data_IF_323988638923
#
_entry.id   IF_323988638923
#
_cell.length_a   1.000
_cell.length_b   1.000
_cell.length_c   1.000
_cell.angle_alpha   90.00
_cell.angle_beta   90.00
_cell.angle_gamma   90.00
#
_symmetry.space_group_name_H-M   'P 1'
#
loop_
_entity.id
_entity.type
_entity.pdbx_description
1 polymer ?
#
# COMPACT_ATOMS: atom_id res chain seq x y z
N UNK A 1 -20.52 11.49 -1.49
CA UNK A 1 -19.63 11.58 -3.09
C UNK A 1 -18.25 10.69 -2.58
N UNK A 2 -17.57 10.83 -1.67
CA UNK A 2 -16.17 10.12 -1.42
C UNK A 2 -16.70 8.69 -1.32
N UNK A 3 -17.94 8.18 -0.63
CA UNK A 3 -18.07 7.13 -0.98
C UNK A 3 -18.49 6.20 -2.12
N UNK A 4 -19.19 7.08 -2.84
CA UNK A 4 -19.62 7.15 -4.32
C UNK A 4 -18.31 6.56 -5.20
N UNK A 5 -17.20 7.47 -5.09
CA UNK A 5 -15.74 7.11 -5.96
C UNK A 5 -15.14 5.99 -5.30
N UNK A 6 -14.89 5.68 -4.04
CA UNK A 6 -14.57 4.44 -3.13
C UNK A 6 -14.93 3.01 -3.93
N UNK A 7 -16.55 3.58 -4.28
CA UNK A 7 -16.93 2.38 -4.61
C UNK A 7 -16.65 1.94 -6.53
N UNK A 8 -16.89 3.44 -7.05
CA UNK A 8 -16.48 2.75 -8.55
C UNK A 8 -14.99 2.09 -8.85
N UNK A 9 -14.09 3.08 -7.71
CA UNK A 9 -12.28 2.24 -8.23
C UNK A 9 -12.45 1.24 -7.66
N UNK A 10 -13.55 0.69 -6.38
CA UNK A 10 -13.16 -0.98 -5.84
C UNK A 10 -13.74 -1.46 -6.96
N UNK A 11 -14.78 -1.49 -7.59
CA UNK A 11 -14.76 -2.02 -8.84
C UNK A 11 -14.03 -2.09 -9.91
N UNK A 12 -13.33 -1.04 -10.35
CA UNK A 12 -12.08 -0.79 -11.22
C UNK A 12 -10.84 -1.86 -10.22
N UNK A 13 -10.65 -1.33 -9.30
CA UNK A 13 -9.37 -2.29 -8.59
C UNK A 13 -9.79 -3.94 -8.64
N UNK A 14 -10.81 -4.30 -8.68
CA UNK A 14 -11.21 -5.66 -8.54
C UNK A 14 -10.96 -6.14 -9.99
N UNK A 15 -11.26 -5.95 -11.03
CA UNK A 15 -10.83 -5.91 -12.38
C UNK A 15 -9.30 -5.76 -12.54
N UNK A 16 -8.67 -4.64 -12.24
CA UNK A 16 -7.38 -4.37 -11.99
C UNK A 16 -6.64 -5.87 -11.77
N UNK A 17 -6.90 -6.07 -10.33
CA UNK A 17 -6.74 -7.07 -9.57
C UNK A 17 -6.77 -8.86 -9.84
N UNK A 18 -7.92 -9.15 -11.20
CA UNK A 18 -7.40 -9.81 -12.24
C UNK A 18 -6.62 -10.37 -13.30
N UNK A 19 -6.62 -8.32 -13.62
CA UNK A 19 -5.49 -8.71 -15.21
C UNK A 19 -3.97 -8.53 -14.85
N UNK A 20 -3.69 -8.12 -13.31
CA UNK A 20 -2.29 -7.43 -13.32
C UNK A 20 -1.63 -7.98 -12.11
N UNK A 21 -0.36 -8.12 -11.46
CA UNK A 21 -0.23 -9.13 -10.23
C UNK A 21 -0.47 -7.91 -8.95
N UNK A 22 -0.71 -8.81 -7.99
CA UNK A 22 -1.30 -7.89 -6.78
C UNK A 22 -0.11 -6.99 -6.47
N UNK A 23 1.54 -7.31 -6.53
CA UNK A 23 2.45 -6.61 -6.31
C UNK A 23 2.30 -5.05 -6.90
N UNK A 24 2.63 -5.63 -8.15
CA UNK A 24 2.26 -4.29 -8.95
C UNK A 24 1.24 -3.24 -8.53
N UNK A 25 -0.10 -3.89 -8.75
CA UNK A 25 -0.88 -3.11 -7.84
C UNK A 25 -0.83 -2.25 -6.78
N UNK A 26 -0.69 -2.97 -5.57
CA UNK A 26 -0.20 -2.17 -4.59
C UNK A 26 1.07 -1.09 -4.40
N UNK A 27 2.17 -1.72 -5.23
CA UNK A 27 3.24 -0.34 -5.84
C UNK A 27 3.07 0.59 -6.40
N UNK A 28 1.95 0.40 -7.33
CA UNK A 28 0.85 1.77 -8.57
C UNK A 28 0.81 2.95 -7.42
N UNK A 29 -0.21 1.93 -6.73
CA UNK A 29 -0.83 2.74 -6.21
C UNK A 29 -0.53 3.52 -4.83
N UNK A 30 0.38 2.87 -4.19
CA UNK A 30 1.44 3.50 -3.12
C UNK A 30 1.74 4.61 -3.38
N UNK A 31 2.74 4.74 -4.71
CA UNK A 31 3.66 5.58 -5.07
C UNK A 31 2.68 6.57 -5.78
N UNK A 32 1.65 6.44 -6.22
CA UNK A 32 0.26 7.33 -6.12
C UNK A 32 -0.06 8.23 -5.47
N UNK A 33 -0.47 7.71 -4.39
CA UNK A 33 -0.71 7.90 -3.02
C UNK A 33 0.15 8.97 -2.39
N UNK A 34 1.27 8.17 -2.85
CA UNK A 34 2.34 9.28 -1.90
C UNK A 34 2.71 10.58 -3.07
N UNK A 35 2.69 10.45 -4.17
CA UNK A 35 2.93 11.53 -5.27
C UNK A 35 1.84 12.53 -4.99
N UNK A 36 0.67 11.85 -4.93
CA UNK A 36 -0.37 13.11 -5.04
C UNK A 36 -0.62 13.09 -3.60
N UNK A 37 -0.48 13.22 -2.30
CA UNK A 37 -0.14 13.66 -0.61
C UNK A 37 0.98 14.59 -0.49
N UNK A 38 2.13 14.46 -1.40
CA UNK A 38 3.25 14.90 -1.40
C UNK A 38 2.89 16.71 -2.13
N UNK A 39 2.22 16.41 -3.53
CA UNK A 39 1.69 17.46 -4.20
C UNK A 39 1.01 17.81 -3.12
N UNK A 40 -0.30 17.50 -2.55
CA UNK A 40 -1.22 18.47 -2.19
C UNK A 40 -0.37 19.03 -0.87
N UNK A 41 0.64 18.53 -0.03
CA UNK A 41 1.39 19.33 1.08
C UNK A 41 2.23 20.56 0.72
N UNK A 42 2.64 20.10 -0.45
CA UNK A 42 3.75 21.48 -1.31
C UNK A 42 2.80 22.71 -1.42
N UNK A 43 1.69 22.10 -2.18
CA UNK A 43 0.74 22.94 -2.68
C UNK A 43 -0.27 24.00 -1.47
N UNK A 44 -0.54 23.52 -0.16
CA UNK A 44 -0.67 23.52 1.03
C UNK A 44 -0.04 24.89 1.70
N UNK A 45 1.60 24.53 1.61
CA UNK A 45 2.38 25.10 2.05
C UNK A 45 3.05 26.31 1.43
N UNK A 46 2.80 26.19 0.09
CA UNK A 46 3.21 27.24 -0.38
C UNK A 46 2.44 28.50 -0.55
N UNK A 47 0.94 28.31 -0.14
CA UNK A 47 -0.27 29.67 -0.57
C UNK A 47 -0.54 30.43 1.19
N UNK A 48 -0.65 31.25 0.43
CA UNK A 48 -1.18 32.17 2.00
C UNK A 48 -1.75 33.00 1.22
N UNK A 49 -2.91 32.75 0.11
CA UNK A 49 -3.84 33.55 -0.24
C UNK A 49 -5.13 32.25 -1.24
N UNK A 50 -6.14 32.69 -0.80
CA UNK A 50 -7.35 31.86 -1.66
C UNK A 50 -7.32 32.37 -3.59
N UNK A 51 -7.29 31.79 -3.82
CA UNK A 51 -8.28 31.75 -5.28
C UNK A 51 -8.95 30.63 -5.98
N UNK A 52 -9.75 30.96 -6.61
CA UNK A 52 -10.94 30.11 -6.98
C UNK A 52 -10.55 29.28 -7.65
N UNK A 53 -9.25 29.15 -8.44
CA UNK A 53 -8.91 27.96 -9.44
C UNK A 53 -8.64 26.89 -8.56
N UNK A 54 -8.24 26.98 -7.45
CA UNK A 54 -7.10 26.33 -6.24
C UNK A 54 -8.29 25.23 -6.01
N UNK A 55 -9.52 25.54 -5.84
CA UNK A 55 -10.47 24.13 -5.42
C UNK A 55 -10.63 23.35 -6.41
N UNK A 56 -10.18 23.49 -7.55
CA UNK A 56 -10.59 22.35 -8.20
C UNK A 56 -9.41 21.70 -8.64
N UNK A 57 -8.19 22.05 -8.22
CA UNK A 57 -6.84 21.09 -8.48
C UNK A 57 -6.77 20.35 -7.18
N UNK A 58 -7.13 21.32 -5.76
CA UNK A 58 -6.93 20.67 -4.89
C UNK A 58 -8.13 19.49 -4.82
N UNK A 59 -9.19 19.61 -5.27
CA UNK A 59 -10.43 18.55 -5.96
C UNK A 59 -9.46 17.55 -6.37
N UNK A 60 -9.25 17.13 -7.66
CA UNK A 60 -8.85 16.53 -8.16
C UNK A 60 -7.39 15.86 -8.06
N UNK A 61 -6.74 16.40 -7.12
CA UNK A 61 -5.68 16.32 -6.13
C UNK A 61 -6.45 14.80 -5.19
N UNK A 62 -7.72 15.25 -4.98
CA UNK A 62 -8.14 14.76 -3.33
C UNK A 62 -9.03 13.60 -3.88
N UNK A 63 -9.38 13.46 -4.80
CA UNK A 63 -10.23 12.15 -6.07
C UNK A 63 -9.28 11.38 -6.01
N UNK A 64 -7.77 11.93 -6.69
CA UNK A 64 -6.67 10.90 -7.11
C UNK A 64 -6.40 10.23 -5.96
N UNK A 65 -6.07 10.91 -4.75
CA UNK A 65 -5.34 10.23 -3.60
C UNK A 65 -6.72 9.18 -3.23
N UNK A 66 -7.56 9.45 -2.98
CA UNK A 66 -8.83 8.66 -2.68
C UNK A 66 -8.65 7.52 -3.32
N UNK A 67 -8.96 7.43 -4.87
CA UNK A 67 -9.16 6.66 -5.75
C UNK A 67 -7.67 5.49 -5.43
N UNK A 68 -6.71 6.17 -5.45
CA UNK A 68 -5.30 5.38 -5.66
C UNK A 68 -5.26 4.61 -4.13
N UNK A 69 -5.48 5.23 -3.22
CA UNK A 69 -5.79 4.92 -1.70
C UNK A 69 -6.84 3.53 -1.90
N UNK A 70 -7.74 3.41 -2.38
CA UNK A 70 -8.53 2.51 -2.25
C UNK A 70 -7.95 1.56 -3.07
N UNK A 71 -7.81 1.90 -4.46
CA UNK A 71 -7.41 0.69 -5.14
C UNK A 71 -6.40 -0.30 -4.04
N UNK A 72 -5.45 -0.03 -4.23
CA UNK A 72 -4.08 -1.26 -3.13
C UNK A 72 -4.20 -0.31 -1.74
N UNK A 73 -4.28 0.01 -0.95
CA UNK A 73 -3.86 0.04 0.20
C UNK A 73 -4.91 -0.20 1.11
N UNK A 74 -6.24 0.14 0.84
CA UNK A 74 -7.28 -0.77 1.86
C UNK A 74 -7.44 -2.50 1.26
N UNK A 75 -7.82 -2.35 -0.03
CA UNK A 75 -8.14 -4.17 -0.57
C UNK A 75 -7.05 -4.71 -0.69
N UNK A 76 -5.88 -4.33 -0.42
CA UNK A 76 -4.99 -5.82 -0.95
C UNK A 76 -4.04 -6.34 0.39
N UNK A 77 -4.04 -5.61 1.55
CA UNK A 77 -3.54 -6.46 3.08
C UNK A 77 -4.65 -7.56 3.16
N UNK A 78 -6.08 -7.06 3.13
CA UNK A 78 -7.01 -8.06 3.26
C UNK A 78 -6.85 -9.45 2.82
N UNK A 79 -7.20 -9.11 1.40
CA UNK A 79 -6.25 -10.18 0.19
C UNK A 79 -5.64 -11.50 0.75
N UNK A 80 -4.01 -10.31 1.13
CA UNK A 80 -2.49 -10.72 1.11
C UNK A 80 -2.52 -11.66 2.55
N UNK A 81 -3.40 -11.19 3.52
CA UNK A 81 -3.70 -12.04 4.79
C UNK A 81 -4.40 -13.48 4.35
N UNK A 82 -5.48 -13.35 3.40
CA UNK A 82 -6.01 -14.92 2.90
C UNK A 82 -5.37 -15.79 2.63
N UNK A 83 -4.44 -14.76 1.54
CA UNK A 83 -3.40 -16.12 0.64
C UNK A 83 -2.20 -16.54 1.16
N UNK A 84 -1.57 -15.41 2.33
CA UNK A 84 -0.17 -15.77 2.70
C UNK A 84 -0.46 -16.82 3.80
N UNK A 85 -1.73 -17.24 4.97
CA UNK A 85 -1.78 -18.04 5.65
C UNK A 85 -2.28 -19.37 5.38
N UNK A 86 -1.46 -20.14 6.07
CA UNK A 86 -1.87 -21.77 5.80
C UNK A 86 -2.81 -22.42 6.50
N UNK A 87 -3.89 -23.15 5.59
CA UNK A 87 -5.32 -23.72 6.17
C UNK A 87 -5.62 -23.65 7.11
N UNK A 88 -4.40 -24.12 8.43
CA UNK A 88 -4.49 -24.56 9.60
C UNK A 88 -4.23 -23.57 10.13
N UNK A 89 -3.97 -22.51 10.27
CA UNK A 89 -3.13 -21.27 10.97
C UNK A 89 -3.83 -19.70 10.51
N UNK A 90 -5.18 -20.23 9.68
CA UNK A 90 -5.72 -18.96 8.90
C UNK A 90 -6.85 -18.35 9.97
N UNK A 91 -7.34 -19.10 10.91
CA UNK A 91 -8.10 -18.75 12.33
C UNK A 91 -7.49 -18.00 12.90
N UNK A 92 -6.41 -18.16 13.43
CA UNK A 92 -5.78 -17.50 14.43
C UNK A 92 -4.88 -16.48 14.18
N UNK A 93 -4.33 -16.83 13.33
CA UNK A 93 -3.26 -16.02 12.75
C UNK A 93 -3.70 -14.80 11.82
N UNK A 94 -5.35 -14.93 11.03
CA UNK A 94 -5.95 -13.45 10.20
C UNK A 94 -7.04 -12.96 11.82
N UNK A 95 -7.43 -13.27 12.57
CA UNK A 95 -7.81 -13.15 13.95
C UNK A 95 -6.78 -12.03 14.18
N UNK A 96 -5.58 -12.42 15.10
CA UNK A 96 -4.77 -11.66 15.42
C UNK A 96 -4.04 -10.39 14.44
N UNK A 97 -3.81 -10.71 13.20
CA UNK A 97 -3.39 -9.55 12.28
C UNK A 97 -4.69 -8.81 11.82
N UNK A 98 -5.88 -8.75 12.24
CA UNK A 98 -6.90 -8.17 12.01
C UNK A 98 -6.73 -7.19 13.43
N UNK A 99 -6.65 -7.61 14.65
CA UNK A 99 -7.05 -7.23 15.70
C UNK A 99 -6.01 -5.51 15.79
N UNK A 100 -4.72 -6.45 15.39
CA UNK A 100 -3.52 -5.87 15.37
C UNK A 100 -3.71 -4.15 14.33
N UNK A 101 -3.61 -4.86 12.83
CA UNK A 101 -4.73 -3.86 12.55
C UNK A 101 -5.90 -2.65 13.03
N UNK A 102 -6.72 -3.40 13.44
CA UNK A 102 -8.01 -2.54 14.03
C UNK A 102 -6.91 -1.66 15.19
N UNK A 103 -6.36 -1.66 16.32
CA UNK A 103 -6.17 -1.34 17.17
C UNK A 103 -4.81 -0.31 16.56
N UNK A 104 -4.10 -0.15 15.17
CA UNK A 104 -3.55 0.73 14.54
C UNK A 104 -4.42 1.36 14.07
N UNK A 105 -5.62 1.16 13.49
CA UNK A 105 -6.48 2.16 12.83
C UNK A 105 -6.84 2.45 13.79
N UNK A 106 -7.53 1.98 14.92
CA UNK A 106 -7.84 3.16 16.38
C UNK A 106 -7.18 4.23 16.98
N UNK A 107 -6.04 4.05 16.97
CA UNK A 107 -4.82 4.43 17.70
C UNK A 107 -4.76 5.78 16.84
N UNK A 108 -4.28 5.39 15.21
CA UNK A 108 -4.33 6.81 14.22
C UNK A 108 -5.54 7.86 14.19
N UNK A 109 -7.27 7.33 14.13
CA UNK A 109 -8.24 7.88 14.47
C UNK A 109 -8.36 9.20 15.70
N UNK A 110 -7.44 8.15 16.93
CA UNK A 110 -7.53 9.09 18.20
C UNK A 110 -6.57 10.18 18.21
N UNK A 111 -5.15 9.62 17.50
CA UNK A 111 -4.04 10.87 17.33
C UNK A 111 -5.01 12.10 16.31
N UNK A 112 -5.28 11.89 14.89
CA UNK A 112 -5.72 12.24 14.26
C UNK A 112 -6.45 13.89 13.94
N UNK A 113 -7.08 14.09 15.25
CA UNK A 113 -7.26 15.45 15.70
C UNK A 113 -6.52 16.32 16.48
N UNK A 114 -5.64 15.13 17.45
CA UNK A 114 -4.69 15.96 18.14
C UNK A 114 -3.35 16.10 16.42
N UNK A 115 -3.09 16.12 16.28
CA UNK A 115 -1.93 16.00 15.17
C UNK A 115 -2.37 17.02 14.14
N UNK A 116 -4.01 17.22 13.57
CA UNK A 116 -4.45 18.22 13.27
C UNK A 116 -4.24 19.42 13.75
N UNK A 117 -4.71 19.70 14.81
CA UNK A 117 -4.71 20.98 15.64
C UNK A 117 -3.34 21.60 15.68
N UNK A 118 -2.30 20.46 16.31
CA UNK A 118 -0.99 21.20 16.08
C UNK A 118 -0.14 21.95 15.10
N UNK A 119 -0.37 20.92 13.64
CA UNK A 119 0.38 20.51 12.88
C UNK A 119 -0.50 21.47 11.05
N UNK A 120 -2.03 21.67 11.35
CA UNK A 120 -2.83 22.03 10.47
C UNK A 120 -2.82 21.03 9.58
N UNK A 121 -3.48 21.17 8.36
CA UNK A 121 -4.37 20.42 7.92
C UNK A 121 -2.89 19.79 6.62
N UNK A 122 -2.08 20.77 6.75
CA UNK A 122 -0.77 20.99 5.53
C UNK A 122 0.00 19.54 5.99
N UNK A 123 0.77 19.64 6.92
CA UNK A 123 1.40 18.71 7.63
C UNK A 123 0.56 17.27 7.41
N UNK A 124 -0.48 17.42 8.19
CA UNK A 124 -1.29 15.57 8.37
C UNK A 124 -0.84 15.40 6.73
N UNK A 125 -1.23 15.91 5.66
CA UNK A 125 -0.75 15.59 4.21
C UNK A 125 0.77 15.25 4.28
N UNK A 126 1.30 16.00 4.50
CA UNK A 126 2.96 15.54 4.47
C UNK A 126 3.42 14.38 5.71
N UNK A 127 2.83 14.11 6.53
CA UNK A 127 2.56 12.77 7.08
C UNK A 127 2.06 11.38 6.49
N UNK A 128 1.09 11.57 5.91
CA UNK A 128 0.19 10.68 4.89
C UNK A 128 1.26 10.35 3.82
N UNK A 129 1.56 11.50 3.21
CA UNK A 129 2.72 11.35 1.77
C UNK A 129 4.15 10.42 2.70
N UNK A 130 4.58 10.90 3.48
CA UNK A 130 5.71 10.03 4.46
C UNK A 130 5.27 8.61 4.36
N UNK A 131 4.68 8.31 5.16
CA UNK A 131 4.43 7.01 5.59
C UNK A 131 3.75 6.46 4.38
N UNK A 132 3.38 6.87 3.16
CA UNK A 132 2.69 6.18 1.65
C UNK A 132 4.11 5.62 1.41
N UNK A 133 5.10 6.58 1.33
CA UNK A 133 6.67 6.40 0.63
C UNK A 133 7.07 5.58 1.34
N UNK A 134 7.30 5.59 2.64
CA UNK A 134 7.41 3.94 3.37
C UNK A 134 7.10 2.69 3.00
N UNK A 135 5.95 3.14 3.01
CA UNK A 135 4.97 1.72 2.67
C UNK A 135 5.46 1.16 1.10
N UNK A 136 5.65 1.83 0.12
CA UNK A 136 6.19 1.55 -1.21
C UNK A 136 7.60 0.76 -0.69
N UNK A 137 8.10 1.52 0.07
CA UNK A 137 9.62 0.76 -0.05
C UNK A 137 9.37 -0.74 1.00
N UNK A 138 8.84 -0.56 1.76
CA UNK A 138 8.56 -1.91 2.81
C UNK A 138 7.94 -2.97 1.51
N UNK A 139 6.78 -2.47 0.54
CA UNK A 139 5.88 -3.51 -0.28
C UNK A 139 7.08 -3.78 -1.19
N UNK A 140 7.70 -2.96 -1.67
CA UNK A 140 8.96 -3.35 -2.80
C UNK A 140 10.19 -4.66 -1.88
N UNK A 141 10.44 -4.09 -0.98
CA UNK A 141 11.59 -5.20 -0.28
C UNK A 141 10.88 -6.56 0.15
N UNK A 142 9.96 -6.40 0.97
CA UNK A 142 9.45 -7.68 1.75
C UNK A 142 8.49 -8.55 0.76
N UNK A 143 7.71 -7.73 -0.03
CA UNK A 143 6.65 -8.84 -0.62
C UNK A 143 6.98 -9.70 -1.78
N UNK A 144 6.69 -10.84 -1.64
CA UNK A 144 6.83 -11.54 -3.19
C UNK A 144 5.81 -11.74 -4.46
N UNK A 145 6.17 -11.39 -5.13
CA UNK A 145 4.98 -11.91 -6.26
C UNK A 145 4.22 -13.33 -6.01
N UNK A 146 2.73 -12.72 -5.26
CA UNK A 146 2.02 -13.90 -5.21
C UNK A 146 1.54 -14.78 -6.50
N UNK A 147 1.68 -14.04 -7.35
CA UNK A 147 0.58 -14.56 -8.76
C UNK A 147 1.85 -16.04 -9.18
N UNK A 148 1.48 -16.76 -9.51
CA UNK A 148 1.22 -18.09 -9.95
C UNK A 148 2.12 -18.70 -9.18
N UNK A 149 2.35 -18.90 -7.70
CA UNK A 149 2.72 -19.76 -6.63
C UNK A 149 1.95 -20.26 -6.02
N UNK A 150 2.64 -21.63 -5.85
CA UNK A 150 1.68 -22.66 -4.84
C UNK A 150 2.14 -22.40 -3.31
N UNK A 151 1.11 -22.75 -2.83
CA UNK A 151 0.71 -22.60 -1.22
C UNK A 151 2.31 -22.87 0.12
N UNK A 152 2.87 -24.49 -1.04
CA UNK A 152 3.98 -24.82 -0.27
C UNK A 152 5.19 -23.71 -0.77
N UNK A 153 5.07 -23.14 -1.64
CA UNK A 153 6.39 -22.41 -2.37
C UNK A 153 6.48 -21.10 -1.54
N UNK A 154 5.36 -20.84 -1.04
CA UNK A 154 5.26 -19.37 0.19
C UNK A 154 5.68 -19.98 1.18
N UNK A 155 5.51 -20.96 1.72
CA UNK A 155 6.02 -21.32 3.34
C UNK A 155 7.14 -21.96 3.01
N UNK A 156 7.73 -22.54 2.25
CA UNK A 156 9.28 -22.60 2.02
C UNK A 156 10.06 -21.85 1.91
N UNK A 157 9.37 -20.16 1.23
CA UNK A 157 9.74 -18.93 1.16
C UNK A 157 10.27 -18.11 2.54
N UNK A 158 8.79 -18.75 3.35
CA UNK A 158 8.97 -17.84 4.52
C UNK A 158 9.79 -18.68 5.75
N UNK A 159 10.10 -20.17 5.47
CA UNK A 159 11.10 -21.04 6.35
C UNK A 159 12.36 -20.62 5.99
N UNK A 160 13.16 -19.99 4.91
CA UNK A 160 14.12 -19.79 4.71
C UNK A 160 14.33 -18.58 5.45
N UNK A 161 16.03 -18.00 6.21
CA UNK A 161 16.00 -17.37 6.86
C UNK A 161 16.11 -16.06 6.07
N UNK A 162 15.95 -15.45 4.79
CA UNK A 162 16.57 -14.46 4.33
C UNK A 162 14.81 -13.80 3.65
N UNK A 163 14.65 -12.86 4.92
CA UNK A 163 13.31 -11.71 4.70
C UNK A 163 13.41 -11.09 3.68
N UNK A 164 14.30 -10.56 3.02
CA UNK A 164 14.12 -9.50 1.62
C UNK A 164 14.04 -10.72 0.46
N UNK A 165 13.06 -10.23 -0.38
CA UNK A 165 12.89 -10.64 -1.60
C UNK A 165 13.83 -10.76 -2.65
N UNK A 166 14.65 -9.51 -2.38
CA UNK A 166 15.12 -8.26 -3.64
C UNK A 166 16.74 -8.89 -3.48
N UNK A 167 17.06 -9.95 -2.41
CA UNK A 167 18.68 -10.41 -2.89
C UNK A 167 18.63 -11.60 -3.46
N UNK A 168 17.54 -12.19 -3.00
CA UNK A 168 17.11 -13.65 -3.37
C UNK A 168 16.60 -13.75 -4.94
N UNK A 169 16.16 -12.50 -5.55
CA UNK A 169 15.73 -12.27 -6.85
C UNK A 169 17.19 -11.93 -7.71
N UNK A 170 18.21 -11.94 -6.99
CA UNK A 170 19.93 -11.54 -7.44
C UNK A 170 20.29 -13.03 -7.27
N UNK A 171 20.07 -13.95 -6.43
CA UNK A 171 20.84 -15.22 -6.33
C UNK A 171 20.00 -16.07 -7.06
N UNK A 172 19.05 -15.77 -7.22
CA UNK A 172 17.85 -16.74 -8.25
C UNK A 172 18.44 -16.86 -9.88
N UNK A 173 18.54 -15.30 -9.95
CA UNK A 173 18.91 -15.03 -11.40
C UNK A 173 20.80 -15.48 -11.88
N UNK A 174 21.10 -15.26 -11.16
CA UNK A 174 22.68 -15.63 -10.45
C UNK A 174 22.73 -17.43 -10.90
N UNK A 175 21.74 -18.24 -10.23
CA UNK A 175 22.10 -19.63 -10.30
C UNK A 175 21.62 -19.91 -11.73
N UNK A 176 20.53 -19.21 -12.07
CA UNK A 176 20.04 -19.40 -13.84
C UNK A 176 21.46 -18.70 -15.22
N UNK A 177 22.26 -18.47 -14.06
CA UNK A 177 23.40 -18.01 -15.66
C UNK A 177 25.06 -18.19 -14.93
N UNK A 178 24.77 -19.48 -13.74
CA UNK A 178 25.68 -20.44 -13.74
C UNK A 178 25.06 -21.29 -14.84
N UNK A 179 26.11 -21.57 -16.39
CA UNK A 179 25.83 -23.04 -16.63
C UNK A 179 26.45 -23.93 -15.80
N UNK A 180 25.70 -25.40 -15.56
CA UNK A 180 25.87 -26.63 -15.28
C UNK A 180 27.19 -26.80 -16.35
N UNK A 181 28.22 -26.26 -15.59
CA UNK A 181 29.45 -26.39 -16.30
C UNK A 181 30.63 -26.83 -15.16
N UNK A 182 30.45 -28.22 -14.73
CA UNK A 182 31.45 -28.52 -14.03
C UNK A 182 31.00 -29.96 -13.46
#
# INVERSE_FOLDING_TARGET
MTALTRFIFCLFACFLLLRIGRRRIVIISATGTAVFSLILSGYMFGRVGEYYLDKYVIGICVFGYVGLNTIGLLTIPGMMIGELLPHRARGIGGGCTMFIFNLTLFSVTKFFPMVKSMIGMSGVFMIFGLSAVIMTIFTWLIFPETKNQTLQEIEDYFNEGNVLWIKRRKSQKQRLTTPSDA
#
